data_IF_563655709650
#
_entry.id   IF_563655709650
#
_cell.length_a   1.000
_cell.length_b   1.000
_cell.length_c   1.000
_cell.angle_alpha   90.00
_cell.angle_beta   90.00
_cell.angle_gamma   90.00
#
_symmetry.space_group_name_H-M   'P 1'
#
loop_
_entity.id
_entity.type
_entity.pdbx_description
1 polymer ?
#
# COMPACT_ATOMS: atom_id res chain seq x y z
N UNK A 1 20.23 -58.33 -1.74
CA UNK A 1 19.52 -57.60 -2.32
C UNK A 1 18.20 -57.10 -1.22
N UNK A 2 17.81 -56.08 -0.92
CA UNK A 2 16.85 -55.13 -0.05
C UNK A 2 17.49 -54.23 1.10
N UNK A 3 17.74 -53.50 0.76
CA UNK A 3 18.25 -52.04 1.24
C UNK A 3 18.43 -50.55 0.63
N UNK A 4 17.92 -50.69 -0.60
CA UNK A 4 18.74 -49.84 -1.41
C UNK A 4 17.07 -48.35 -1.77
N UNK A 5 16.09 -48.80 -1.21
CA UNK A 5 14.68 -48.48 -2.34
C UNK A 5 14.10 -47.79 -1.32
N UNK A 6 14.22 -47.27 -0.06
CA UNK A 6 13.36 -46.59 0.45
C UNK A 6 13.70 -45.40 1.13
N UNK A 7 15.16 -44.25 0.97
CA UNK A 7 15.63 -43.34 0.73
C UNK A 7 15.14 -42.45 -0.65
N UNK A 8 14.48 -42.58 -1.70
CA UNK A 8 14.52 -41.78 -2.85
C UNK A 8 12.61 -41.40 -2.71
N UNK A 9 11.80 -41.52 -1.68
CA UNK A 9 10.68 -40.95 -1.74
C UNK A 9 10.69 -39.75 -0.97
N UNK A 10 11.39 -39.47 0.25
CA UNK A 10 11.72 -38.44 1.24
C UNK A 10 11.71 -36.99 0.55
N UNK A 11 12.19 -36.96 -0.53
CA UNK A 11 12.71 -35.64 -1.25
C UNK A 11 11.79 -34.85 -1.65
N UNK A 12 10.27 -35.28 -1.66
CA UNK A 12 9.40 -34.58 -2.59
C UNK A 12 7.73 -33.70 -1.61
N UNK A 13 8.57 -33.19 -0.47
CA UNK A 13 7.95 -32.64 0.65
C UNK A 13 8.59 -31.60 1.01
N UNK A 14 8.70 -30.59 0.20
CA UNK A 14 9.58 -29.12 0.46
C UNK A 14 8.98 -28.66 -0.33
N UNK A 15 8.74 -28.12 -0.74
CA UNK A 15 8.24 -26.77 -1.36
C UNK A 15 6.62 -26.43 -0.75
N UNK A 16 6.29 -26.30 -0.42
CA UNK A 16 4.77 -25.39 -0.09
C UNK A 16 5.26 -24.62 0.08
N UNK A 17 5.51 -23.22 -0.97
CA UNK A 17 5.49 -21.65 -1.20
C UNK A 17 4.58 -21.59 -0.36
N UNK A 18 4.46 -20.70 0.59
CA UNK A 18 3.59 -20.54 1.36
C UNK A 18 3.11 -18.63 0.62
N UNK A 19 2.22 -18.71 0.14
CA UNK A 19 1.55 -17.65 -0.52
C UNK A 19 1.29 -16.54 0.31
N UNK A 20 2.33 -15.57 1.47
CA UNK A 20 2.03 -14.74 2.41
C UNK A 20 0.71 -13.97 1.19
N UNK A 21 -0.58 -13.67 1.95
CA UNK A 21 -1.66 -12.80 1.28
C UNK A 21 -1.24 -11.16 1.55
N UNK A 22 -1.04 -10.91 0.68
CA UNK A 22 -0.65 -9.60 0.34
C UNK A 22 -1.21 -8.53 1.33
N UNK A 23 -1.08 -8.09 2.13
CA UNK A 23 -2.06 -6.87 2.85
C UNK A 23 -2.37 -5.83 2.60
N UNK A 24 -3.45 -5.43 2.39
CA UNK A 24 -3.84 -4.17 1.48
C UNK A 24 -3.79 -2.87 3.03
N UNK A 25 -3.71 -1.60 2.24
CA UNK A 25 -4.22 -0.29 3.40
C UNK A 25 -5.50 0.11 2.85
N UNK A 26 -6.18 0.41 3.41
CA UNK A 26 -7.26 1.31 3.20
C UNK A 26 -7.72 2.40 3.84
N UNK A 27 -7.60 3.58 3.12
CA UNK A 27 -7.65 5.06 3.61
C UNK A 27 -8.89 5.48 3.74
N UNK A 28 -9.58 5.48 4.67
CA UNK A 28 -10.44 6.82 4.23
C UNK A 28 -10.53 8.32 4.90
N UNK A 29 -10.76 8.57 3.90
CA UNK A 29 -10.28 10.47 3.86
C UNK A 29 -11.62 11.39 4.32
N UNK A 30 -11.70 12.00 5.40
CA UNK A 30 -12.48 12.78 5.34
C UNK A 30 -13.11 13.57 3.99
N UNK A 31 -14.04 13.69 3.93
CA UNK A 31 -15.57 14.63 3.04
C UNK A 31 -15.21 13.66 1.22
N UNK A 32 -14.35 12.51 1.55
CA UNK A 32 -14.06 11.64 0.43
C UNK A 32 -15.09 10.30 0.47
N UNK A 33 -15.81 10.29 -0.25
CA UNK A 33 -16.83 8.87 -0.19
C UNK A 33 -16.15 7.86 -0.38
N UNK A 34 -15.20 7.49 -1.24
CA UNK A 34 -14.79 6.44 -2.05
C UNK A 34 -13.31 6.28 -1.27
N UNK A 35 -12.83 4.96 -0.48
CA UNK A 35 -11.64 5.22 0.17
C UNK A 35 -10.57 4.55 -1.19
N UNK A 36 -9.31 5.46 -0.52
CA UNK A 36 -8.17 4.89 -1.19
C UNK A 36 -7.62 3.57 -0.89
N UNK A 37 -7.23 3.01 -1.62
CA UNK A 37 -7.05 1.76 -1.36
C UNK A 37 -5.38 0.75 -2.16
N UNK A 38 -4.70 0.56 -1.68
CA UNK A 38 -3.55 0.17 -2.06
C UNK A 38 -2.67 -1.04 -1.58
N UNK A 39 -2.10 -1.93 -2.28
CA UNK A 39 -1.38 -2.94 -2.09
C UNK A 39 0.30 -2.79 -1.05
N UNK A 40 0.17 -3.53 -0.23
CA UNK A 40 1.58 -3.29 0.51
C UNK A 40 2.32 -4.24 -0.29
N UNK A 41 3.71 -3.54 -0.51
CA UNK A 41 4.59 -4.22 -1.35
C UNK A 41 5.27 -5.34 -0.70
N UNK A 42 5.57 -6.25 -0.96
CA UNK A 42 6.37 -7.39 -0.45
C UNK A 42 8.11 -7.27 -0.44
N UNK A 43 8.13 -6.26 -0.88
CA UNK A 43 10.16 -6.00 -1.01
C UNK A 43 9.79 -4.11 -0.57
N UNK A 44 11.01 -4.04 0.42
CA UNK A 44 11.33 -2.65 0.83
C UNK A 44 11.85 -1.89 -0.32
N UNK A 45 11.58 -0.99 -0.43
CA UNK A 45 11.74 0.24 -1.30
C UNK A 45 11.07 -0.07 -2.61
N UNK A 46 10.00 -1.28 -2.61
CA UNK A 46 9.22 -1.49 -3.85
C UNK A 46 8.14 0.12 -3.54
N UNK A 47 7.64 -0.06 -4.50
CA UNK A 47 6.33 1.44 -4.64
C UNK A 47 4.62 0.22 -4.75
N UNK A 48 3.97 0.70 -4.12
CA UNK A 48 2.25 0.57 -4.33
C UNK A 48 1.53 0.61 -5.51
N UNK A 49 0.86 0.18 -6.27
CA UNK A 49 0.13 0.41 -7.17
C UNK A 49 -1.47 1.25 -6.42
N UNK A 50 -1.63 2.14 -6.44
CA UNK A 50 -2.86 2.91 -6.30
C UNK A 50 -3.91 3.15 -7.18
N UNK A 51 -5.32 3.04 -6.38
CA UNK A 51 -6.30 3.60 -7.51
C UNK A 51 -6.92 4.77 -7.53
N UNK A 52 -6.70 5.00 -8.27
CA UNK A 52 -7.01 6.88 -8.40
C UNK A 52 -7.95 6.79 -9.95
N UNK A 53 -8.58 7.99 -9.05
CA UNK A 53 -9.41 8.26 -10.33
C UNK A 53 -8.55 8.98 -11.69
N UNK A 54 -7.49 9.21 -11.80
CA UNK A 54 -6.38 9.76 -12.55
C UNK A 54 -5.06 8.83 -12.69
N UNK A 55 -4.38 8.39 -13.74
CA UNK A 55 -3.12 7.60 -13.42
C UNK A 55 -2.13 8.36 -12.60
N UNK A 56 -1.86 7.61 -11.64
CA UNK A 56 -0.59 7.93 -10.94
C UNK A 56 0.20 6.86 -10.53
N UNK A 57 1.69 7.72 -10.56
CA UNK A 57 2.83 7.22 -9.98
C UNK A 57 3.45 7.71 -8.82
N UNK A 58 3.52 6.47 -7.56
CA UNK A 58 4.39 6.57 -6.24
C UNK A 58 5.69 6.88 -6.36
N UNK A 59 5.89 8.44 -5.98
CA UNK A 59 7.44 8.92 -5.86
C UNK A 59 8.02 8.77 -4.25
N UNK A 60 7.01 8.43 -3.27
CA UNK A 60 7.73 8.27 -2.30
C UNK A 60 6.86 7.15 -1.27
N UNK A 61 6.78 6.14 -0.42
CA UNK A 61 6.35 5.47 0.19
C UNK A 61 7.31 4.84 1.52
N UNK A 62 6.32 4.92 2.84
CA UNK A 62 6.78 4.17 3.36
C UNK A 62 6.08 3.54 4.25
N UNK A 63 6.48 2.47 5.18
CA UNK A 63 5.35 1.83 6.39
C UNK A 63 6.27 1.57 7.41
N UNK A 64 7.06 2.38 7.52
CA UNK A 64 7.84 2.10 8.74
C UNK A 64 7.87 2.79 10.60
N UNK A 65 8.34 1.84 11.51
CA UNK A 65 8.11 2.46 13.08
C UNK A 65 6.66 3.19 13.00
N UNK A 66 5.75 2.49 12.70
CA UNK A 66 4.49 2.94 12.49
C UNK A 66 3.92 4.35 12.24
N UNK A 67 5.04 4.19 10.79
CA UNK A 67 4.54 5.76 10.20
C UNK A 67 3.84 5.74 8.58
N UNK A 68 3.01 5.67 8.40
CA UNK A 68 2.34 5.66 7.08
C UNK A 68 3.11 6.88 6.30
N UNK A 69 3.83 6.90 5.09
CA UNK A 69 3.69 8.11 4.29
C UNK A 69 3.45 7.69 2.71
N UNK A 70 2.56 8.66 1.86
CA UNK A 70 2.51 8.17 0.73
C UNK A 70 2.58 8.97 -0.07
N UNK A 71 3.48 9.41 -1.07
CA UNK A 71 2.98 10.77 -2.20
C UNK A 71 3.25 9.93 -3.78
N UNK A 72 2.26 10.01 -4.49
CA UNK A 72 1.96 10.27 -6.03
C UNK A 72 1.88 11.57 -6.66
N UNK A 73 2.30 11.25 -7.99
CA UNK A 73 2.34 12.30 -8.81
C UNK A 73 1.61 11.70 -9.86
N UNK A 74 1.61 13.07 -10.34
CA UNK A 74 0.07 12.45 -11.75
C UNK A 74 1.82 12.33 -12.39
N UNK A 75 1.00 10.38 -13.45
CA UNK A 75 1.76 9.85 -14.05
C UNK A 75 2.58 11.08 -15.24
N UNK A 76 1.84 11.39 -16.19
CA UNK A 76 2.42 12.65 -17.34
C UNK A 76 3.22 14.07 -16.70
N UNK A 77 2.29 14.67 -15.63
CA UNK A 77 2.81 15.88 -14.62
C UNK A 77 3.85 15.74 -13.79
N UNK A 78 4.70 15.01 -13.93
CA UNK A 78 5.78 14.75 -12.66
C UNK A 78 5.76 15.82 -11.65
N UNK A 79 5.70 17.06 -11.62
CA UNK A 79 5.69 17.79 -10.97
C UNK A 79 4.75 17.99 -10.12
N UNK A 80 3.24 17.16 -10.26
CA UNK A 80 2.17 17.93 -10.37
C UNK A 80 1.76 16.19 -9.03
N UNK A 81 1.74 16.85 -7.59
CA UNK A 81 1.25 16.21 -6.62
C UNK A 81 -0.13 15.66 -7.04
N UNK A 82 -0.26 14.33 -6.71
CA UNK A 82 -1.80 13.90 -7.05
C UNK A 82 -2.66 13.63 -4.96
N UNK A 83 -1.29 13.05 -4.52
CA UNK A 83 -1.95 12.01 -3.60
C UNK A 83 -0.94 12.04 -2.45
N UNK A 84 -0.93 12.82 -1.64
CA UNK A 84 -0.07 13.20 0.00
C UNK A 84 -1.02 12.46 1.26
N UNK A 85 -0.45 11.63 1.54
CA UNK A 85 -1.04 10.86 2.82
C UNK A 85 0.06 11.25 3.75
N UNK A 86 -0.21 11.46 5.44
CA UNK A 86 0.93 11.17 6.03
C UNK A 86 0.47 10.94 7.54
N UNK A 87 0.69 9.50 8.19
CA UNK A 87 -0.26 9.23 9.21
C UNK A 87 0.54 8.39 10.28
N UNK A 88 0.27 8.45 11.30
CA UNK A 88 1.12 7.79 12.42
C UNK A 88 0.07 6.66 12.99
N UNK A 89 0.28 5.16 13.69
CA UNK A 89 -0.26 4.17 14.07
C UNK A 89 -0.42 4.36 15.39
N UNK A 90 -2.19 4.56 15.42
CA UNK A 90 -2.55 4.63 16.49
C UNK A 90 -2.82 3.09 17.39
N UNK A 91 -1.44 2.54 17.75
CA UNK A 91 -1.50 1.55 18.73
C UNK A 91 -3.15 0.89 19.01
N UNK A 92 -3.66 1.30 19.84
CA UNK A 92 -4.89 1.00 20.68
C UNK A 92 -5.78 -0.01 19.62
N UNK A 93 -6.20 1.11 18.41
CA UNK A 93 -7.52 0.58 17.73
C UNK A 93 -6.42 -0.18 16.02
N UNK A 94 -5.26 0.04 16.21
CA UNK A 94 -4.35 -0.86 15.07
C UNK A 94 -4.54 0.19 13.91
N UNK A 95 -4.38 1.38 13.90
CA UNK A 95 -5.37 2.27 12.44
C UNK A 95 -4.42 3.38 12.81
N UNK A 96 -3.71 3.50 11.45
CA UNK A 96 -2.57 4.84 10.77
C UNK A 96 -3.65 6.48 11.25
N UNK A 97 -3.55 6.78 11.55
CA UNK A 97 -4.50 8.24 11.61
C UNK A 97 -3.70 9.37 11.23
N UNK A 98 -3.93 10.50 10.75
CA UNK A 98 -3.49 11.17 9.82
C UNK A 98 -3.46 12.66 9.21
N UNK A 99 -2.99 12.77 7.81
CA UNK A 99 -3.90 13.93 7.24
C UNK A 99 -3.72 13.54 5.37
N UNK A 100 -4.18 14.24 4.77
CA UNK A 100 -4.19 13.50 3.67
C UNK A 100 -4.49 15.22 2.61
N UNK A 101 -3.65 15.05 1.44
CA UNK A 101 -4.06 16.17 0.34
C UNK A 101 -4.40 15.85 -0.43
N UNK A 102 -5.60 15.52 -1.72
CA UNK A 102 -5.34 15.53 -3.22
C UNK A 102 -5.56 16.19 -4.24
N UNK A 103 -5.14 15.97 -5.68
CA UNK A 103 -5.58 16.76 -6.23
C UNK A 103 -6.78 16.07 -7.45
N UNK A 104 -8.13 16.08 -7.55
CA UNK A 104 -9.10 15.23 -8.12
C UNK A 104 -9.36 16.35 -9.34
N UNK A 105 -8.72 17.34 -10.05
CA UNK A 105 -8.81 18.12 -10.67
C UNK A 105 -8.77 17.87 -12.06
N UNK A 106 -8.89 17.98 -12.89
CA UNK A 106 -8.52 17.34 -14.60
C UNK A 106 -7.32 18.45 -15.20
N UNK A 107 -8.07 19.54 -15.73
CA UNK A 107 -6.83 20.49 -16.17
C UNK A 107 -6.85 21.79 -15.59
N UNK A 108 -7.58 21.45 -13.93
CA UNK A 108 -7.02 22.76 -13.63
C UNK A 108 -7.02 22.06 -11.88
N UNK A 109 -6.37 22.67 -11.00
CA UNK A 109 -6.24 22.13 -9.40
C UNK A 109 -7.89 22.34 -8.77
N UNK A 110 -7.65 20.70 -7.90
CA UNK A 110 -9.02 20.87 -7.06
C UNK A 110 -8.70 19.83 -5.88
N UNK A 111 -8.00 20.84 -4.44
CA UNK A 111 -7.06 20.25 -3.64
C UNK A 111 -8.32 19.84 -2.48
N UNK A 112 -8.45 18.83 -2.34
CA UNK A 112 -9.31 18.44 -0.97
C UNK A 112 -7.84 17.79 -0.04
N UNK A 113 -8.43 18.26 1.36
CA UNK A 113 -7.75 17.95 2.37
C UNK A 113 -8.09 17.58 3.59
N UNK A 114 -7.21 17.00 5.00
CA UNK A 114 -7.53 17.19 5.97
C UNK A 114 -7.64 15.97 6.65
N UNK A 115 -8.14 15.29 8.02
CA UNK A 115 -7.90 13.91 8.33
C UNK A 115 -8.07 12.67 7.26
N UNK A 116 -7.04 11.88 7.73
CA UNK A 116 -7.25 10.31 7.17
C UNK A 116 -7.00 9.31 8.15
N UNK A 117 -7.61 8.01 8.21
CA UNK A 117 -7.82 7.02 8.88
C UNK A 117 -7.74 5.63 8.07
N UNK A 118 -6.39 4.73 8.05
CA UNK A 118 -6.20 3.95 6.87
C UNK A 118 -5.77 2.88 8.39
N UNK A 119 -6.34 1.53 7.79
CA UNK A 119 -6.51 0.50 8.06
C UNK A 119 -5.65 -0.62 7.21
N UNK A 120 -4.79 -1.74 7.98
CA UNK A 120 -4.14 -3.01 7.36
C UNK A 120 -4.61 -3.81 7.48
N UNK A 121 -5.78 -4.10 6.37
CA UNK A 121 -6.20 -6.01 5.98
C UNK A 121 -5.68 -6.90 5.62
#
# INVERSE_FOLDING_TARGET
>A
MKCVIFSLILMLAGCVTALASQKSVICHMQGIADPLSFTVPGKMGDFPEVDFAYPVKVAQFSMRNGNLLLVAMDQDERDRPRIFISAQLNQPDQTYIGQFMTDMGGNQLQLDNGPVSCILK
#
